data_IF_316168793189
#
_entry.id   IF_316168793189
#
_cell.length_a   1.000
_cell.length_b   1.000
_cell.length_c   1.000
_cell.angle_alpha   90.00
_cell.angle_beta   90.00
_cell.angle_gamma   90.00
#
_symmetry.space_group_name_H-M   'P 1'
#
loop_
_entity.id
_entity.type
_entity.pdbx_description
1 polymer ?
#
# COMPACT_ATOMS: atom_id res chain seq x y z
N UNK A 1 4.50 2.93 -6.71
CA UNK A 1 3.41 1.81 -6.26
C UNK A 1 2.45 1.76 -7.56
N UNK A 2 2.40 0.00 -7.86
CA UNK A 2 1.50 -0.05 -9.17
C UNK A 2 0.68 -0.41 -8.39
N UNK A 3 -0.60 -0.58 -9.61
CA UNK A 3 -1.65 -1.47 -9.09
C UNK A 3 -1.77 -2.28 -10.70
N UNK A 4 -2.26 -3.70 -10.76
CA UNK A 4 -2.33 -4.32 -11.86
C UNK A 4 -3.91 -4.10 -12.03
N UNK A 5 -4.22 -3.39 -13.23
CA UNK A 5 -5.60 -3.18 -13.73
C UNK A 5 -5.85 -3.95 -15.33
N UNK A 6 -7.15 -4.15 -15.78
CA UNK A 6 -7.67 -4.54 -17.39
C UNK A 6 -6.39 -4.51 -18.13
N UNK A 7 -6.07 -2.89 -17.63
CA UNK A 7 -5.17 -2.65 -19.10
C UNK A 7 -3.37 -2.60 -18.87
N UNK A 8 -3.13 -3.68 -17.80
CA UNK A 8 -2.23 -3.77 -17.60
C UNK A 8 -1.29 -3.56 -16.29
N UNK A 9 -0.13 -2.81 -15.84
CA UNK A 9 0.55 -2.33 -14.84
C UNK A 9 0.17 -1.11 -14.79
N UNK A 10 0.26 -0.16 -14.00
CA UNK A 10 0.12 0.72 -13.75
C UNK A 10 0.60 1.53 -12.27
N UNK A 11 1.25 2.79 -12.42
CA UNK A 11 1.68 3.65 -11.11
C UNK A 11 0.54 4.56 -10.52
N UNK A 12 0.72 4.01 -9.15
CA UNK A 12 -1.13 4.60 -8.68
C UNK A 12 -0.70 5.19 -7.77
N UNK A 13 0.78 5.41 -7.07
CA UNK A 13 1.51 6.48 -6.04
C UNK A 13 2.75 6.16 -5.58
N UNK A 14 3.15 6.61 -4.82
CA UNK A 14 4.06 6.84 -4.13
C UNK A 14 4.23 6.79 -2.13
N UNK A 15 4.85 5.75 -2.41
CA UNK A 15 5.06 5.24 -0.43
C UNK A 15 6.01 6.80 -0.05
N UNK A 16 5.15 7.62 0.94
CA UNK A 16 6.12 8.74 2.06
C UNK A 16 6.72 8.04 3.23
N UNK A 17 6.26 6.74 3.69
CA UNK A 17 6.48 6.26 5.05
C UNK A 17 6.33 4.89 5.27
N UNK A 18 7.23 4.36 5.59
CA UNK A 18 6.74 2.85 5.98
C UNK A 18 7.50 1.93 7.03
N UNK A 19 7.20 0.75 7.56
CA UNK A 19 8.17 0.53 8.94
C UNK A 19 7.37 -0.85 9.00
N UNK A 20 8.24 -2.52 9.32
CA UNK A 20 7.28 -3.11 10.43
C UNK A 20 6.27 -2.87 11.68
N UNK A 21 5.26 -2.86 11.40
CA UNK A 21 4.43 -3.01 12.52
C UNK A 21 4.93 -4.29 13.73
N UNK A 22 5.35 -3.88 14.85
CA UNK A 22 5.36 -5.37 16.03
C UNK A 22 4.07 -5.46 16.27
N UNK A 23 3.06 -4.39 16.46
CA UNK A 23 1.46 -5.09 16.93
C UNK A 23 0.85 -5.96 15.65
N UNK A 24 0.82 -5.40 15.00
CA UNK A 24 0.12 -5.81 13.44
C UNK A 24 1.15 -7.11 12.43
N UNK A 25 2.32 -7.33 13.11
CA UNK A 25 3.19 -8.79 13.05
C UNK A 25 4.02 -8.57 11.07
N UNK A 26 3.61 -7.28 10.67
CA UNK A 26 3.55 -7.32 9.09
C UNK A 26 3.80 -5.43 8.97
N UNK A 27 4.52 -5.66 7.70
CA UNK A 27 4.81 -4.46 6.72
C UNK A 27 3.59 -3.37 6.85
N UNK A 28 3.43 -2.11 7.46
CA UNK A 28 2.65 -0.99 7.14
C UNK A 28 3.29 0.15 6.68
N UNK A 29 2.59 1.01 5.73
CA UNK A 29 3.19 2.34 4.99
C UNK A 29 2.45 3.18 4.44
N UNK A 30 2.03 4.59 5.08
CA UNK A 30 1.63 5.40 3.89
C UNK A 30 1.52 5.99 2.81
N UNK A 31 1.02 6.71 1.98
CA UNK A 31 1.41 6.37 0.70
C UNK A 31 0.60 7.84 0.08
N UNK A 32 0.98 8.79 -1.26
CA UNK A 32 0.13 9.36 -1.55
C UNK A 32 -0.55 8.56 -2.40
N UNK A 33 -1.70 8.46 -3.19
CA UNK A 33 -2.33 7.55 -3.80
C UNK A 33 -3.08 8.17 -4.89
N UNK A 34 -3.44 7.59 -6.25
CA UNK A 34 -4.10 8.11 -7.24
C UNK A 34 -5.83 8.41 -6.80
N UNK A 35 -6.31 9.23 -7.13
CA UNK A 35 -7.89 9.21 -5.91
C UNK A 35 -8.62 7.92 -6.54
N UNK A 36 -7.93 7.31 -7.96
CA UNK A 36 -8.96 6.16 -8.73
C UNK A 36 -8.74 4.71 -7.66
N UNK A 37 -7.92 5.14 -6.15
CA UNK A 37 -7.71 4.34 -5.56
C UNK A 37 -8.60 4.05 -4.50
N UNK A 38 -8.96 2.87 -4.23
CA UNK A 38 -10.21 2.45 -3.28
C UNK A 38 -9.68 1.59 -1.93
N UNK A 39 -10.01 1.87 -0.93
CA UNK A 39 -9.95 0.77 0.23
C UNK A 39 -10.38 -1.08 -0.30
N UNK A 40 -9.54 -1.66 -0.46
CA UNK A 40 -9.38 -3.53 -0.34
C UNK A 40 -8.88 -3.18 -1.57
N UNK A 41 -7.94 -2.26 -2.39
CA UNK A 41 -7.18 -2.30 -3.65
C UNK A 41 -6.02 -3.15 -3.38
N UNK A 42 -5.77 -4.29 -4.57
CA UNK A 42 -4.27 -4.57 -4.39
C UNK A 42 -3.49 -4.05 -5.26
N UNK A 43 -2.26 -3.76 -4.30
CA UNK A 43 -1.16 -3.35 -5.39
C UNK A 43 0.13 -3.74 -4.93
N UNK A 44 1.06 -3.57 -5.41
CA UNK A 44 2.32 -3.86 -5.65
C UNK A 44 3.64 -2.72 -5.23
N UNK A 45 3.76 -3.16 -3.84
CA UNK A 45 5.24 -1.68 -3.76
C UNK A 45 6.84 -2.22 -4.29
N UNK A 46 7.24 -1.50 -4.49
CA UNK A 46 8.64 -1.97 -4.97
C UNK A 46 9.73 -1.32 -3.30
N UNK A 47 10.21 -2.03 -2.57
CA UNK A 47 11.21 -1.73 -1.17
C UNK A 47 12.87 -2.84 -1.33
N UNK A 48 13.06 -1.42 -2.13
CA UNK A 48 15.07 -1.41 -2.68
C UNK A 48 14.91 -2.64 -3.29
N UNK A 49 14.02 -2.59 -4.64
CA UNK A 49 14.12 -3.72 -5.37
C UNK A 49 13.62 -5.25 -5.40
N UNK A 50 13.17 -5.13 -4.42
CA UNK A 50 11.76 -6.72 -4.43
C UNK A 50 10.58 -6.28 -4.24
N UNK A 51 9.57 -6.98 -4.84
CA UNK A 51 8.38 -6.19 -4.93
C UNK A 51 7.55 -6.73 -3.79
N UNK A 52 6.40 -6.54 -3.32
CA UNK A 52 6.03 -6.61 -1.89
C UNK A 52 4.54 -6.46 -2.23
N UNK A 53 3.74 -7.55 -1.73
CA UNK A 53 2.72 -7.48 -2.19
C UNK A 53 1.39 -5.88 -0.62
N UNK A 54 0.73 -5.86 -1.08
CA UNK A 54 -0.46 -4.67 -0.20
C UNK A 54 -1.43 -4.57 -0.59
N UNK A 55 -2.53 -4.02 0.22
CA UNK A 55 -3.49 -3.46 -0.26
C UNK A 55 -3.87 -2.09 0.48
N UNK A 56 -4.12 -1.73 -0.06
CA UNK A 56 -5.03 -0.16 0.38
C UNK A 56 -5.93 -0.74 1.84
N UNK A 57 -5.83 0.24 2.41
CA UNK A 57 -6.72 0.00 3.98
C UNK A 57 -6.86 1.53 4.33
N UNK A 58 -8.24 1.85 4.78
CA UNK A 58 -8.99 2.84 6.08
C UNK A 58 -7.62 2.73 6.72
N UNK A 59 -7.52 4.32 7.85
CA UNK A 59 -6.63 4.70 8.57
C UNK A 59 -7.77 4.77 9.96
N UNK A 60 -7.29 4.69 10.90
CA UNK A 60 -5.47 4.26 11.28
C UNK A 60 -5.75 2.55 10.94
N UNK A 61 -4.67 2.78 11.14
CA UNK A 61 -4.29 0.77 10.69
C UNK A 61 -4.64 -0.37 12.36
N UNK A 62 -4.37 0.26 13.46
CA UNK A 62 -5.18 -0.21 14.41
C UNK A 62 -5.95 0.83 15.30
N UNK A 63 -7.01 0.12 15.82
CA UNK A 63 -8.40 0.96 16.45
C UNK A 63 -7.64 1.84 17.50
N UNK A 64 -7.90 2.79 17.60
CA UNK A 64 -7.96 4.02 18.83
C UNK A 64 -8.52 3.06 20.56
N UNK A 65 -8.14 3.04 21.39
CA UNK A 65 -8.52 2.67 22.60
C UNK A 65 -9.31 3.78 23.01
#
# INVERSE_FOLDING_TARGET
MRSVGPNGVTDVGTVTSGNFSPVLGHGIALALLSPECRPGDRVTIDVRGSELAGRVVPTPFIAKR
#
